data_IF_478220682955
#
_entry.id   IF_478220682955
#
_cell.length_a   1.000
_cell.length_b   1.000
_cell.length_c   1.000
_cell.angle_alpha   90.00
_cell.angle_beta   90.00
_cell.angle_gamma   90.00
#
_symmetry.space_group_name_H-M   'P 1'
#
loop_
_entity.id
_entity.type
_entity.pdbx_description
1 polymer ?
#
# COMPACT_ATOMS: atom_id res chain seq x y z
N UNK A 1 12.38 -7.96 9.91
CA UNK A 1 12.97 -8.36 9.42
C UNK A 1 13.39 -9.15 8.05
N UNK A 2 13.14 -8.30 7.22
CA UNK A 2 13.30 -8.70 5.57
C UNK A 2 15.08 -9.08 5.51
N UNK A 3 14.73 -10.50 4.84
CA UNK A 3 15.51 -10.84 4.19
C UNK A 3 15.72 -11.67 2.66
N UNK A 4 16.91 -11.46 2.33
CA UNK A 4 17.12 -11.73 0.42
C UNK A 4 17.02 -13.30 0.82
N UNK A 5 15.51 -13.67 -0.37
CA UNK A 5 15.10 -14.09 -0.78
C UNK A 5 13.56 -14.50 -0.34
N UNK A 6 12.77 -13.23 0.38
CA UNK A 6 11.76 -13.35 0.78
C UNK A 6 10.91 -12.77 -0.19
N UNK A 7 9.80 -13.06 -0.68
CA UNK A 7 8.96 -12.29 -1.59
C UNK A 7 7.96 -11.13 -0.92
N UNK A 8 8.16 -10.10 -1.63
CA UNK A 8 7.60 -8.71 -1.22
C UNK A 8 6.79 -8.09 -2.46
N UNK A 9 5.47 -7.78 -1.92
CA UNK A 9 4.67 -6.98 -2.83
C UNK A 9 4.44 -5.56 -2.40
N UNK A 10 3.96 -4.65 -3.29
CA UNK A 10 4.00 -3.12 -2.84
C UNK A 10 3.24 -2.68 -3.89
N UNK A 11 1.96 -2.59 -2.48
CA UNK A 11 0.42 -1.99 -3.16
C UNK A 11 0.20 -0.55 -3.31
N UNK A 12 -0.16 -0.08 -4.48
CA UNK A 12 0.39 1.54 -4.96
C UNK A 12 1.27 1.56 -4.89
N UNK A 13 2.35 0.75 -5.63
CA UNK A 13 3.81 1.23 -5.92
C UNK A 13 4.33 2.34 -6.77
N UNK A 14 3.00 3.01 -7.05
CA UNK A 14 3.56 4.14 -8.16
C UNK A 14 4.45 3.66 -9.10
N UNK A 15 5.88 4.49 -9.34
CA UNK A 15 6.74 4.00 -9.49
C UNK A 15 8.21 2.75 -9.79
N UNK A 16 7.52 2.31 -8.77
CA UNK A 16 8.00 0.88 -8.23
C UNK A 16 9.54 1.88 -7.43
N UNK A 17 9.84 3.13 -7.10
CA UNK A 17 11.09 3.71 -6.60
C UNK A 17 11.75 2.40 -5.49
N UNK A 18 10.91 2.14 -4.21
CA UNK A 18 10.77 2.02 -2.96
C UNK A 18 11.36 -0.04 -3.85
N UNK A 19 10.81 -0.47 -4.37
CA UNK A 19 11.23 -1.79 -4.68
C UNK A 19 12.44 -1.48 -5.64
N UNK A 20 12.64 -0.94 -6.59
CA UNK A 20 13.84 -0.63 -6.89
C UNK A 20 15.17 -0.58 -5.99
N UNK A 21 14.70 -0.28 -4.89
CA UNK A 21 15.55 -0.19 -3.64
C UNK A 21 15.97 -1.17 -3.08
N UNK A 22 14.89 -2.28 -3.31
CA UNK A 22 14.71 -3.57 -2.44
C UNK A 22 15.45 -4.21 -3.36
N UNK A 23 15.38 -4.23 -4.42
CA UNK A 23 16.02 -5.51 -5.47
C UNK A 23 17.54 -4.98 -5.28
N UNK A 24 18.07 -3.59 -5.09
CA UNK A 24 19.57 -3.90 -4.93
C UNK A 24 20.20 -4.11 -3.55
N UNK A 25 19.29 -4.11 -2.49
CA UNK A 25 19.37 -4.94 -1.06
C UNK A 25 18.97 -6.17 -1.14
N UNK A 26 18.45 -6.90 -1.95
CA UNK A 26 17.52 -8.20 -2.06
C UNK A 26 17.24 -8.87 -3.21
N UNK A 27 18.79 -9.35 -3.70
CA UNK A 27 18.70 -10.04 -5.42
C UNK A 27 18.47 -10.83 -5.39
N UNK A 28 17.99 -11.77 -4.35
CA UNK A 28 17.58 -13.18 -4.57
C UNK A 28 15.98 -12.81 -4.44
N UNK A 29 15.52 -11.56 -4.19
CA UNK A 29 14.07 -11.81 -3.53
C UNK A 29 13.04 -11.78 -4.46
N UNK A 30 11.71 -12.00 -4.50
CA UNK A 30 10.82 -11.82 -5.57
C UNK A 30 10.33 -10.72 -5.01
N UNK A 31 10.24 -9.80 -6.00
CA UNK A 31 9.88 -8.65 -5.79
C UNK A 31 8.86 -8.19 -6.74
N UNK A 32 7.63 -7.37 -6.43
CA UNK A 32 6.64 -7.25 -7.38
C UNK A 32 5.85 -5.91 -6.69
N UNK A 33 5.07 -5.13 -7.39
CA UNK A 33 4.75 -3.89 -7.15
C UNK A 33 3.16 -4.01 -8.27
N UNK A 34 2.27 -3.27 -7.57
CA UNK A 34 0.86 -3.10 -8.37
C UNK A 34 0.60 -1.31 -8.20
N UNK A 35 -0.16 -1.16 -9.09
CA UNK A 35 -0.15 -0.01 -9.10
C UNK A 35 -1.49 0.63 -10.10
N UNK A 36 -2.61 1.72 -9.72
CA UNK A 36 -3.86 1.68 -11.13
C UNK A 36 -3.03 2.52 -12.01
N UNK A 37 -2.41 3.08 -11.68
CA UNK A 37 -1.98 4.53 -12.52
C UNK A 37 -0.86 3.67 -13.82
N UNK A 38 -1.41 3.52 -14.94
CA UNK A 38 -0.75 3.48 -16.30
C UNK A 38 0.81 4.17 -16.45
N UNK A 39 0.45 5.60 -16.40
CA UNK A 39 1.95 6.56 -16.16
C UNK A 39 2.60 6.12 -15.24
N UNK A 40 2.38 5.53 -13.96
CA UNK A 40 3.43 5.20 -13.14
C UNK A 40 4.18 3.99 -13.64
N UNK A 41 3.27 3.08 -13.90
CA UNK A 41 3.96 2.01 -15.08
C UNK A 41 4.60 1.79 -16.06
N UNK A 42 4.56 3.02 -16.77
CA UNK A 42 4.75 3.11 -18.48
C UNK A 42 6.26 4.05 -18.01
N UNK A 43 6.50 4.89 -17.09
CA UNK A 43 7.56 5.56 -16.08
C UNK A 43 7.92 4.63 -15.44
N UNK A 44 8.01 3.50 -15.16
CA UNK A 44 8.99 3.30 -14.12
C UNK A 44 10.12 2.98 -14.77
N UNK A 45 11.40 2.63 -13.64
CA UNK A 45 13.12 2.11 -14.31
C UNK A 45 12.39 1.13 -14.81
N UNK A 46 13.48 0.74 -16.16
CA UNK A 46 13.36 -0.17 -16.63
C UNK A 46 14.25 -1.63 -16.15
N UNK A 47 14.70 -1.47 -15.26
CA UNK A 47 15.27 -2.40 -14.48
C UNK A 47 14.23 -3.28 -13.81
N UNK A 48 12.97 -2.56 -13.00
CA UNK A 48 12.18 -2.70 -11.91
C UNK A 48 10.88 -2.47 -12.78
N UNK A 49 10.78 -2.09 -13.98
CA UNK A 49 9.27 -2.22 -14.70
C UNK A 49 8.56 -3.75 -14.57
N UNK A 50 9.35 -4.51 -15.32
CA UNK A 50 9.24 -6.14 -15.14
C UNK A 50 8.14 -6.31 -14.32
N UNK A 51 8.69 -6.13 -13.21
CA UNK A 51 8.06 -6.49 -11.66
C UNK A 51 6.79 -5.81 -11.14
N UNK A 52 6.59 -4.74 -12.14
CA UNK A 52 5.02 -4.02 -11.81
C UNK A 52 3.83 -4.24 -12.79
N UNK A 53 3.03 -4.44 -12.26
CA UNK A 53 0.97 -4.85 -12.86
C UNK A 53 0.62 -3.35 -12.63
N UNK A 54 -0.15 -3.40 -13.55
CA UNK A 54 -0.93 -2.76 -13.62
C UNK A 54 -2.48 -3.38 -13.14
N UNK A 55 -2.87 -2.73 -12.25
CA UNK A 55 -4.09 -3.15 -11.79
C UNK A 55 -4.81 -2.38 -10.69
N UNK A 56 -6.05 -2.83 -9.71
CA UNK A 56 -6.54 -2.34 -8.72
C UNK A 56 -6.17 -3.01 -6.84
N UNK A 57 -6.26 -2.40 -6.21
CA UNK A 57 -5.69 -2.88 -4.89
C UNK A 57 -6.85 -3.98 -4.34
N UNK A 58 -8.03 -3.55 -5.00
CA UNK A 58 -9.39 -4.38 -4.47
C UNK A 58 -9.34 -5.84 -5.20
N UNK A 59 -8.31 -5.88 -6.43
CA UNK A 59 -8.62 -7.36 -6.85
C UNK A 59 -7.23 -7.66 -7.41
N UNK A 60 -6.24 -7.98 -6.27
CA UNK A 60 -4.85 -8.50 -6.18
C UNK A 60 -4.65 -10.09 -7.42
N UNK A 61 -3.62 -10.06 -8.26
CA UNK A 61 -3.79 -10.95 -9.21
C UNK A 61 -2.89 -11.87 -8.57
N UNK A 62 -2.53 -12.14 -7.21
CA UNK A 62 -1.95 -13.25 -6.78
C UNK A 62 -2.37 -14.24 -5.90
N UNK A 63 -1.83 -15.21 -5.20
CA UNK A 63 -2.64 -16.59 -4.63
C UNK A 63 -1.94 -16.11 -3.38
N UNK A 64 -3.15 -16.63 -2.33
CA UNK A 64 -3.35 -16.55 -0.83
C UNK A 64 -1.82 -17.02 -0.64
N UNK A 65 -1.70 -15.62 0.37
CA UNK A 65 -0.64 -16.53 1.41
C UNK A 65 0.76 -16.57 0.32
N UNK A 66 0.91 -15.66 -0.65
CA UNK A 66 2.12 -15.83 -1.52
C UNK A 66 3.43 -15.33 -1.59
N UNK A 67 3.05 -13.89 -0.73
CA UNK A 67 4.11 -12.64 -0.34
C UNK A 67 4.41 -13.27 1.19
N UNK A 68 5.57 -13.34 1.78
CA UNK A 68 6.06 -12.72 3.09
C UNK A 68 5.72 -11.88 3.81
N UNK A 69 6.38 -10.26 2.73
CA UNK A 69 5.91 -8.90 2.99
C UNK A 69 4.75 -8.10 2.12
N UNK A 70 4.04 -7.53 2.53
CA UNK A 70 2.85 -6.78 1.88
C UNK A 70 2.82 -5.84 2.91
N UNK A 71 3.09 -4.51 1.38
CA UNK A 71 3.41 -2.80 1.86
C UNK A 71 2.42 -2.44 0.88
N UNK A 72 1.90 -1.39 1.69
CA UNK A 72 1.20 -0.45 1.37
C UNK A 72 1.50 1.28 1.92
N UNK A 73 1.96 1.90 0.88
CA UNK A 73 2.69 3.05 1.41
C UNK A 73 1.82 3.95 0.79
N UNK A 74 1.11 5.56 1.97
CA UNK A 74 0.72 6.64 0.97
C UNK A 74 -0.40 6.17 0.03
N UNK A 75 -1.20 5.33 -0.23
CA UNK A 75 -2.04 4.71 -0.95
C UNK A 75 -3.55 4.60 -0.63
N UNK A 76 -4.00 3.85 0.36
CA UNK A 76 -5.26 3.62 0.79
C UNK A 76 -6.26 4.60 1.22
N UNK A 77 -5.84 6.15 1.32
CA UNK A 77 -6.34 7.13 1.96
C UNK A 77 -6.72 7.34 0.89
N UNK A 78 -6.74 6.96 -0.83
CA UNK A 78 -7.00 7.62 -1.78
C UNK A 78 -8.08 6.49 -2.91
N UNK A 79 -8.31 6.04 -2.28
CA UNK A 79 -9.37 4.69 -2.18
C UNK A 79 -10.64 5.37 -2.10
N UNK A 80 -11.59 5.12 -2.97
CA UNK A 80 -13.09 5.31 -2.65
C UNK A 80 -13.40 4.67 -1.33
N UNK A 81 -14.28 4.87 -0.38
CA UNK A 81 -14.72 4.15 0.88
C UNK A 81 -15.18 2.55 0.15
N UNK A 82 -15.99 2.45 -0.72
CA UNK A 82 -16.36 1.22 -1.11
C UNK A 82 -15.42 0.04 -1.87
N UNK A 83 -13.88 0.69 -2.26
CA UNK A 83 -12.86 -0.03 -2.29
C UNK A 83 -11.61 -0.41 -1.79
N UNK A 84 -11.87 0.03 -0.39
CA UNK A 84 -10.93 0.51 0.70
C UNK A 84 -11.03 -1.48 1.43
N UNK A 85 -11.96 -1.44 1.40
CA UNK A 85 -13.14 -2.69 2.35
C UNK A 85 -12.29 -4.26 1.95
N UNK A 86 -12.32 -4.18 0.37
CA UNK A 86 -12.34 -5.27 -0.31
C UNK A 86 -10.72 -5.06 -1.10
N UNK A 87 -9.87 -4.01 -0.56
CA UNK A 87 -8.04 -3.54 -0.75
C UNK A 87 -7.64 -4.40 0.80
N UNK A 88 -7.96 -3.96 2.13
CA UNK A 88 -7.67 -4.27 3.21
C UNK A 88 -7.79 -5.73 2.95
N UNK A 89 -8.82 -6.55 2.26
CA UNK A 89 -9.34 -8.26 2.80
C UNK A 89 -8.32 -8.75 1.74
N UNK A 90 -7.76 -8.20 0.18
CA UNK A 90 -7.02 -8.12 -0.80
C UNK A 90 -5.48 -8.75 -0.04
N UNK A 91 -4.88 -7.21 0.54
CA UNK A 91 -3.89 -7.14 0.93
C UNK A 91 -3.69 -8.35 2.14
N UNK A 92 -4.70 -8.86 3.08
CA UNK A 92 -4.41 -9.65 4.16
C UNK A 92 -4.76 -11.28 3.28
N UNK A 93 -5.46 -11.14 2.27
CA UNK A 93 -5.17 -12.63 1.55
C UNK A 93 -4.14 -12.71 1.01
N UNK A 94 -3.65 -12.46 0.22
CA UNK A 94 -1.99 -12.07 -0.32
C UNK A 94 -0.74 -12.07 0.20
N UNK A 95 -0.71 -11.41 1.62
CA UNK A 95 0.28 -11.71 2.35
C UNK A 95 -0.05 -12.91 3.59
N UNK A 96 1.22 -13.19 3.87
CA UNK A 96 1.38 -14.57 4.80
C UNK A 96 1.08 -13.87 6.46
N UNK A 97 2.34 -12.76 7.30
CA UNK A 97 2.54 -12.53 8.45
C UNK A 97 2.97 -11.47 8.44
N UNK A 98 3.66 -10.72 7.40
CA UNK A 98 4.15 -9.53 7.89
C UNK A 98 3.59 -8.68 6.35
N UNK A 99 2.66 -7.69 7.21
CA UNK A 99 2.07 -6.24 6.46
C UNK A 99 2.41 -5.33 6.96
N UNK A 100 2.47 -4.05 6.25
CA UNK A 100 2.24 -2.87 6.81
C UNK A 100 1.67 -2.03 6.09
N UNK A 101 0.92 -1.47 6.67
CA UNK A 101 -0.11 -0.18 5.94
C UNK A 101 0.93 0.97 6.75
N UNK A 102 0.74 2.28 5.44
CA UNK A 102 0.53 3.96 5.95
C UNK A 102 -0.31 4.13 5.47
N UNK A 103 -0.93 5.20 5.93
CA UNK A 103 -2.28 5.99 5.63
C UNK A 103 -1.86 7.33 6.12
N UNK A 104 -2.15 8.45 5.29
CA UNK A 104 -2.41 9.42 6.02
C UNK A 104 -3.73 9.91 6.78
N UNK A 105 -4.32 10.74 7.89
CA UNK A 105 -4.89 11.07 8.75
C UNK A 105 -5.02 12.12 9.65
N UNK A 106 -6.04 12.45 10.58
CA UNK A 106 -5.46 13.58 11.21
C UNK A 106 -6.43 13.14 12.41
N UNK A 107 -6.11 14.30 13.81
CA UNK A 107 -6.90 14.02 14.83
C UNK A 107 -7.69 15.11 15.77
N UNK A 108 -7.18 16.30 14.81
CA UNK A 108 -7.82 17.73 14.95
C UNK A 108 -7.98 18.31 13.94
N UNK A 109 -9.20 19.24 14.32
CA UNK A 109 -9.92 19.87 12.80
C UNK A 109 -8.78 20.76 11.79
N UNK A 110 -7.31 21.25 12.78
CA UNK A 110 -6.17 22.22 12.26
C UNK A 110 -5.44 20.83 10.71
N UNK A 111 -5.40 19.72 11.79
CA UNK A 111 -4.53 18.59 10.75
C UNK A 111 -5.56 18.34 9.90
N UNK A 112 -6.99 18.24 9.79
CA UNK A 112 -7.73 17.82 8.95
C UNK A 112 -7.99 19.16 7.85
N UNK A 113 -7.43 20.53 8.07
CA UNK A 113 -7.66 21.26 7.44
C UNK A 113 -6.35 21.12 6.63
N UNK A 114 -5.29 20.68 7.22
CA UNK A 114 -3.74 21.17 6.28
C UNK A 114 -4.14 19.59 5.56
N UNK A 115 -4.55 18.88 5.96
CA UNK A 115 -4.40 17.23 5.10
C UNK A 115 -5.28 17.49 3.53
N UNK A 116 -6.38 18.52 4.11
CA UNK A 116 -6.98 18.84 2.87
C UNK A 116 -6.69 20.02 1.53
N UNK A 117 -5.90 20.92 2.19
CA UNK A 117 -4.81 21.40 1.26
C UNK A 117 -3.63 20.82 0.83
N UNK A 118 -2.91 19.73 1.91
CA UNK A 118 -1.87 18.65 0.99
C UNK A 118 -2.46 17.96 -0.05
N UNK A 119 -3.39 17.20 0.37
CA UNK A 119 -3.78 16.01 -0.48
C UNK A 119 -5.22 16.64 -1.27
N UNK A 120 -4.98 16.40 -2.89
CA UNK A 120 -5.46 16.71 -3.83
C UNK A 120 -6.49 15.22 -4.26
N UNK A 121 -6.17 14.02 -4.10
CA UNK A 121 -6.34 12.90 -4.21
C UNK A 121 -7.32 11.85 -3.21
N UNK A 122 -6.66 12.23 -1.60
CA UNK A 122 -7.32 11.73 -0.85
C UNK A 122 -8.68 11.68 -0.78
N UNK A 123 -9.20 9.92 -0.79
CA UNK A 123 -11.13 10.25 -0.70
C UNK A 123 -11.13 9.72 0.58
N UNK A 124 -10.55 9.16 1.48
CA UNK A 124 -10.72 8.29 2.19
C UNK A 124 -10.23 9.40 3.87
N UNK A 125 -10.90 10.89 4.23
CA UNK A 125 -10.34 11.22 5.33
C UNK A 125 -10.75 11.64 6.43
N UNK A 126 -10.22 9.95 7.20
CA UNK A 126 -10.44 9.41 8.18
C UNK A 126 -9.62 9.57 9.79
N UNK A 127 -10.34 9.77 10.35
CA UNK A 127 -9.60 9.83 12.12
C UNK A 127 -8.75 8.53 12.30
N UNK A 128 -7.90 8.47 13.23
CA UNK A 128 -7.24 6.88 13.39
C UNK A 128 -7.83 5.77 14.15
N UNK A 129 -9.21 6.65 15.07
CA UNK A 129 -10.27 5.64 15.61
C UNK A 129 -10.69 5.27 14.16
N UNK A 130 -11.51 5.98 13.18
CA UNK A 130 -11.84 5.46 11.81
C UNK A 130 -11.53 4.10 11.04
N UNK A 131 -10.03 4.65 11.01
CA UNK A 131 -9.18 3.66 10.40
C UNK A 131 -8.84 2.36 11.09
N UNK A 132 -8.91 2.51 12.62
CA UNK A 132 -8.69 0.99 13.36
C UNK A 132 -9.91 0.33 12.86
N UNK A 133 -11.04 0.69 12.77
CA UNK A 133 -12.14 0.31 12.63
C UNK A 133 -12.25 -0.47 11.17
N UNK A 134 -12.08 0.59 10.29
CA UNK A 134 -11.70 -0.40 8.70
C UNK A 134 -10.86 -1.57 8.86
N UNK A 135 -9.95 -1.53 9.58
CA UNK A 135 -8.45 -2.51 9.90
C UNK A 135 -9.36 -3.47 10.52
N UNK A 136 -10.35 -3.36 11.46
CA UNK A 136 -11.21 -4.55 12.37
C UNK A 136 -12.12 -5.50 11.06
N UNK A 137 -13.05 -4.23 10.75
CA UNK A 137 -14.25 -4.83 9.84
C UNK A 137 -13.36 -5.55 8.94
N UNK A 138 -11.98 -5.44 8.23
CA UNK A 138 -11.58 -6.35 6.98
C UNK A 138 -10.72 -7.45 7.87
N UNK A 139 -10.97 -7.79 8.81
CA UNK A 139 -10.18 -8.65 9.63
C UNK A 139 -8.11 -8.61 9.11
N UNK A 140 -8.01 -6.91 8.97
CA UNK A 140 -6.72 -6.87 8.76
C UNK A 140 -5.49 -7.14 9.93
N UNK A 141 -4.41 -8.00 9.95
CA UNK A 141 -3.75 -8.17 11.01
C UNK A 141 -2.40 -8.02 11.18
N UNK A 142 -2.21 -6.94 10.04
CA UNK A 142 -0.76 -6.37 9.82
C UNK A 142 -0.61 -5.13 10.66
N UNK A 143 0.65 -4.55 10.77
CA UNK A 143 1.07 -3.15 11.19
C UNK A 143 0.22 -2.52 10.43
N UNK A 144 0.57 -1.03 11.28
CA UNK A 144 -0.19 0.05 10.77
C UNK A 144 0.76 1.30 10.93
N UNK A 145 0.53 2.37 10.67
CA UNK A 145 0.70 3.81 11.08
C UNK A 145 -0.10 5.11 10.21
N UNK A 146 0.00 5.90 10.68
CA UNK A 146 -0.35 7.26 10.39
C UNK A 146 0.96 8.51 10.13
N UNK A 147 0.41 9.22 9.05
CA UNK A 147 1.26 10.34 8.89
C UNK A 147 0.06 11.60 9.37
N UNK A 148 0.47 12.53 10.11
CA UNK A 148 -0.45 13.95 10.35
C UNK A 148 0.54 15.11 9.89
N UNK A 149 -0.44 16.21 9.09
CA UNK A 149 0.47 16.93 9.10
C UNK A 149 -0.05 18.39 9.95
N UNK A 150 0.84 18.88 10.76
CA UNK A 150 0.93 19.16 12.02
C UNK A 150 1.33 20.88 11.39
#
# INVERSE_FOLDING_TARGET
>A
NLKDGDKILDVGCGKGFLLFEFQKLLPNSEIKGIDISEYAIENAKPEIKKNLVLGHANKLPFSDGHFDYVFSLNTLHNLYCYDLKSSLEEIERVGKKNKYICVESYRNEFERINLLYWQVTCECFFTPDEWKWWFEESSYKGDYSFIYFE
#
